data_IF_136897199144
#
_entry.id   IF_136897199144
#
_cell.length_a   1.000
_cell.length_b   1.000
_cell.length_c   1.000
_cell.angle_alpha   90.00
_cell.angle_beta   90.00
_cell.angle_gamma   90.00
#
_symmetry.space_group_name_H-M   'P 1'
#
loop_
_entity.id
_entity.type
_entity.pdbx_description
1 polymer ?
#
# COMPACT_ATOMS: atom_id res chain seq x y z
N UNK A 1 -59.61 41.97 32.30
CA UNK A 1 -58.17 42.35 32.34
C UNK A 1 -58.06 40.91 31.46
N UNK A 2 -57.44 41.24 29.89
CA UNK A 2 -57.28 39.81 29.46
C UNK A 2 -55.67 39.90 29.29
N UNK A 3 -54.97 38.84 29.50
CA UNK A 3 -53.74 38.18 30.01
C UNK A 3 -53.42 37.65 28.40
N UNK A 4 -52.98 37.99 27.67
CA UNK A 4 -52.26 37.45 26.32
C UNK A 4 -51.06 37.14 26.89
N UNK A 5 -51.07 35.62 26.84
CA UNK A 5 -49.47 34.73 26.92
C UNK A 5 -49.23 34.41 25.36
N UNK A 6 -47.68 35.19 25.04
CA UNK A 6 -46.85 34.99 24.02
C UNK A 6 -45.81 33.97 24.68
N UNK A 7 -45.96 32.98 23.79
CA UNK A 7 -45.54 31.80 23.61
C UNK A 7 -44.46 31.95 23.12
N UNK A 8 -43.16 31.77 23.33
CA UNK A 8 -41.62 32.78 22.20
C UNK A 8 -41.61 31.00 22.43
N UNK A 9 -41.58 30.19 20.84
CA UNK A 9 -40.76 28.89 20.25
C UNK A 9 -39.18 29.52 20.24
N UNK A 10 -38.62 29.18 20.77
CA UNK A 10 -36.95 28.81 20.67
C UNK A 10 -36.73 27.87 19.77
N UNK A 11 -36.48 27.96 18.29
CA UNK A 11 -36.05 27.28 17.48
C UNK A 11 -34.94 27.03 17.58
N UNK A 12 -34.15 25.68 18.54
CA UNK A 12 -32.82 25.42 18.63
C UNK A 12 -32.27 24.85 17.27
N UNK A 13 -31.85 25.20 16.06
CA UNK A 13 -31.20 24.68 15.05
C UNK A 13 -29.82 24.34 15.75
N UNK A 14 -29.93 22.87 15.78
CA UNK A 14 -28.78 22.46 15.99
C UNK A 14 -27.47 22.57 14.71
N UNK A 15 -26.83 23.43 15.12
CA UNK A 15 -25.81 23.10 14.10
C UNK A 15 -24.80 21.85 14.13
N UNK A 16 -25.05 21.00 13.32
CA UNK A 16 -24.47 19.84 13.28
C UNK A 16 -23.21 20.91 12.57
N UNK A 17 -21.87 20.58 13.62
CA UNK A 17 -21.04 21.03 12.61
C UNK A 17 -20.16 19.85 11.95
N UNK A 18 -20.47 20.31 10.81
CA UNK A 18 -20.26 19.34 9.59
C UNK A 18 -18.01 19.57 9.48
N UNK A 19 -17.31 18.94 10.53
CA UNK A 19 -15.72 19.21 10.41
C UNK A 19 -15.80 19.50 8.78
N UNK A 20 -14.92 20.71 8.36
CA UNK A 20 -14.66 20.57 6.98
C UNK A 20 -14.03 19.90 6.25
N UNK A 21 -13.90 19.23 4.69
CA UNK A 21 -13.56 18.28 4.57
C UNK A 21 -11.93 18.10 4.71
N UNK A 22 -11.33 19.43 4.75
CA UNK A 22 -10.05 19.80 5.22
C UNK A 22 -9.45 18.96 6.21
N UNK A 23 -10.15 18.80 7.52
CA UNK A 23 -9.86 18.07 8.61
C UNK A 23 -9.97 16.62 8.67
N UNK A 24 -10.09 16.23 7.53
CA UNK A 24 -10.38 14.66 7.33
C UNK A 24 -8.93 14.26 6.51
N UNK A 25 -7.86 13.06 7.09
CA UNK A 25 -6.66 13.25 6.14
C UNK A 25 -7.08 11.86 4.96
N UNK A 26 -6.21 12.27 3.67
CA UNK A 26 -6.20 11.50 2.91
C UNK A 26 -5.32 9.64 3.62
N UNK A 27 -5.37 9.56 2.35
CA UNK A 27 -4.44 7.56 3.18
C UNK A 27 -4.13 7.12 1.33
N UNK A 28 -3.05 6.96 0.99
CA UNK A 28 -2.26 6.06 0.37
C UNK A 28 -1.94 4.43 1.00
N UNK A 29 -2.27 3.44 0.10
CA UNK A 29 -2.29 2.25 0.55
C UNK A 29 -1.57 1.70 -0.54
N UNK A 30 0.11 2.21 -0.06
CA UNK A 30 0.94 1.39 -1.39
C UNK A 30 1.57 -0.01 -0.93
N UNK A 31 0.37 -0.93 -2.13
CA UNK A 31 1.29 -2.42 -1.88
C UNK A 31 1.89 -3.55 -3.02
N UNK A 32 2.95 -3.83 -2.57
CA UNK A 32 3.94 -4.21 -3.71
C UNK A 32 3.47 -5.64 -3.93
N UNK A 33 4.08 -6.30 -4.81
CA UNK A 33 3.84 -8.01 -4.93
C UNK A 33 5.15 -8.14 -4.89
N UNK A 34 5.17 -9.57 -4.35
CA UNK A 34 6.89 -10.48 -3.90
C UNK A 34 7.97 -9.87 -3.58
N UNK A 35 7.33 -8.57 -2.62
CA UNK A 35 8.71 -7.99 -2.45
C UNK A 35 9.27 -8.73 -0.63
N UNK A 36 10.55 -9.13 -0.45
CA UNK A 36 11.14 -9.53 0.40
C UNK A 36 10.84 -8.71 1.87
N UNK A 37 10.38 -8.39 3.00
CA UNK A 37 10.69 -8.03 4.26
C UNK A 37 12.37 -7.22 4.23
N UNK A 38 13.35 -7.62 4.12
CA UNK A 38 14.30 -7.46 3.89
C UNK A 38 14.86 -7.14 2.79
N UNK A 39 14.15 -6.60 1.79
CA UNK A 39 15.01 -6.26 0.58
C UNK A 39 14.83 -4.75 -0.16
N UNK A 40 14.43 -3.86 1.46
CA UNK A 40 14.89 -2.47 1.04
C UNK A 40 16.02 -1.99 2.02
N UNK A 41 16.62 -0.72 1.92
CA UNK A 41 17.68 -0.20 2.39
C UNK A 41 17.81 -0.40 4.15
N UNK A 42 16.36 0.28 4.51
CA UNK A 42 15.80 0.60 5.94
C UNK A 42 15.33 -0.49 6.46
N UNK A 43 15.40 -1.57 5.63
CA UNK A 43 15.22 -3.48 6.30
C UNK A 43 16.98 -3.63 6.55
N UNK A 44 17.92 -3.13 5.98
CA UNK A 44 19.26 -3.87 6.14
C UNK A 44 19.83 -4.48 4.92
N UNK A 45 19.62 -4.20 3.32
CA UNK A 45 20.00 -4.52 2.24
C UNK A 45 20.78 -3.63 2.21
N UNK A 46 21.74 -4.15 1.60
CA UNK A 46 23.01 -3.09 1.48
C UNK A 46 23.42 -2.96 -0.06
N UNK A 47 22.43 -4.04 -1.10
CA UNK A 47 22.61 -4.19 -2.44
C UNK A 47 21.38 -2.88 -2.69
N UNK A 48 20.05 -3.44 -2.55
CA UNK A 48 19.62 -2.93 -3.68
C UNK A 48 18.86 -1.09 -2.99
N UNK A 49 18.88 -0.47 -4.04
CA UNK A 49 18.69 0.98 -4.20
C UNK A 49 17.33 1.64 -3.80
N UNK A 50 16.74 1.78 -2.62
CA UNK A 50 15.66 2.52 -2.35
C UNK A 50 15.61 3.59 -1.16
N UNK A 51 16.58 4.99 -1.84
CA UNK A 51 16.05 6.06 -1.42
C UNK A 51 14.97 6.69 -0.58
N UNK A 52 13.57 6.45 -1.45
CA UNK A 52 12.51 7.06 -1.01
C UNK A 52 11.97 6.29 -0.28
N UNK A 53 11.86 5.18 0.05
CA UNK A 53 11.55 3.78 1.25
C UNK A 53 12.11 4.20 2.10
N UNK A 54 13.45 4.44 1.77
CA UNK A 54 14.08 4.68 3.19
C UNK A 54 14.15 6.21 3.74
N UNK A 55 13.71 7.28 3.25
CA UNK A 55 13.62 8.30 3.40
C UNK A 55 12.13 8.46 4.28
N UNK A 56 11.45 7.67 3.85
CA UNK A 56 10.18 7.33 4.66
C UNK A 56 10.38 6.50 6.18
N UNK A 57 11.06 5.97 6.03
CA UNK A 57 11.33 4.93 7.26
C UNK A 57 11.74 5.72 7.96
N UNK A 58 12.77 6.90 7.81
CA UNK A 58 13.14 7.58 8.99
C UNK A 58 12.70 8.59 8.90
N UNK A 59 11.08 9.90 8.02
CA UNK A 59 10.15 10.28 8.65
C UNK A 59 9.02 9.64 9.28
N UNK A 60 9.02 8.21 9.21
CA UNK A 60 7.43 7.62 9.83
C UNK A 60 7.81 6.65 10.78
N UNK A 61 6.81 5.55 10.89
CA UNK A 61 7.19 4.49 11.97
C UNK A 61 7.75 3.39 10.41
N UNK A 62 8.70 2.65 11.09
CA UNK A 62 9.16 1.24 10.63
C UNK A 62 8.95 0.26 11.59
N UNK A 63 8.18 -1.02 11.28
CA UNK A 63 8.18 -1.73 11.59
C UNK A 63 8.88 -3.00 11.85
N UNK A 64 9.20 -3.35 12.56
CA UNK A 64 10.53 -4.99 12.84
C UNK A 64 9.82 -5.92 12.75
N UNK A 65 8.30 -6.51 13.09
CA UNK A 65 7.61 -7.54 12.84
C UNK A 65 6.31 -7.56 12.63
N UNK A 66 5.98 -7.14 11.45
CA UNK A 66 5.26 -6.78 10.74
C UNK A 66 5.16 -8.16 9.86
N UNK A 67 3.31 -9.48 10.02
CA UNK A 67 3.66 -10.37 9.53
C UNK A 67 1.95 -10.72 8.95
N UNK A 68 2.30 -11.15 7.86
CA UNK A 68 1.26 -11.57 6.67
C UNK A 68 0.39 -13.06 7.27
N UNK A 69 -0.90 -12.67 6.89
CA UNK A 69 -1.63 -13.88 7.65
C UNK A 69 -1.46 -15.11 6.96
N UNK A 70 -0.71 -14.59 5.24
CA UNK A 70 -0.76 -15.84 4.19
C UNK A 70 0.40 -15.40 3.58
N UNK A 71 1.16 -16.29 3.20
CA UNK A 71 2.37 -16.08 1.91
C UNK A 71 1.57 -16.37 0.01
N UNK A 72 0.68 -15.61 0.06
CA UNK A 72 0.02 -15.35 -1.34
C UNK A 72 -0.95 -14.76 -1.73
N UNK A 73 -0.52 -14.36 -2.71
CA UNK A 73 -1.41 -12.79 -3.40
C UNK A 73 -2.97 -12.67 -3.60
N UNK A 74 -3.63 -13.18 -3.72
CA UNK A 74 -5.20 -13.23 -3.73
C UNK A 74 -5.41 -12.86 -2.29
N UNK A 75 -5.22 -14.23 -1.39
CA UNK A 75 -5.86 -14.63 -0.04
C UNK A 75 -5.03 -13.63 0.69
N UNK A 76 -3.98 -13.40 0.54
CA UNK A 76 -3.12 -12.25 1.26
C UNK A 76 -4.27 -10.71 0.91
N UNK A 77 -4.20 -10.55 0.05
CA UNK A 77 -5.29 -9.16 -0.63
C UNK A 77 -6.38 -9.07 0.04
N UNK A 78 -6.91 -10.75 -0.04
CA UNK A 78 -8.49 -10.70 0.40
C UNK A 78 -8.65 -10.39 1.56
N UNK A 79 -7.36 -10.84 2.62
CA UNK A 79 -7.12 -10.84 3.98
C UNK A 79 -6.84 -9.15 4.61
N UNK A 80 -6.06 -8.76 3.88
CA UNK A 80 -5.73 -7.07 4.15
C UNK A 80 -7.21 -6.26 3.63
N UNK A 81 -7.88 -6.80 2.59
CA UNK A 81 -8.99 -5.49 2.10
C UNK A 81 -10.07 -5.77 3.18
N UNK A 82 -10.21 -7.27 3.92
CA UNK A 82 -11.67 -7.28 4.74
C UNK A 82 -11.03 -7.38 6.61
N UNK A 83 -9.74 -7.32 6.78
CA UNK A 83 -9.61 -7.60 8.21
C UNK A 83 -9.44 -8.55 8.58
N UNK A 84 -9.85 -9.89 8.10
CA UNK A 84 -10.14 -11.41 8.15
C UNK A 84 -8.78 -12.06 8.11
N UNK A 85 -8.53 -13.29 8.55
CA UNK A 85 -7.79 -14.66 8.13
C UNK A 85 -8.43 -15.03 7.15
N UNK A 86 -7.69 -15.25 5.98
CA UNK A 86 -7.84 -16.16 4.76
C UNK A 86 -8.99 -17.31 5.01
N UNK A 87 -9.28 -17.94 6.01
CA UNK A 87 -10.00 -18.84 5.85
C UNK A 87 -11.55 -18.37 6.62
N UNK A 88 -11.76 -17.39 6.74
CA UNK A 88 -12.49 -16.31 7.27
C UNK A 88 -12.95 -15.60 6.23
N UNK A 89 -12.42 -15.12 4.83
CA UNK A 89 -13.04 -14.38 3.93
C UNK A 89 -13.88 -14.92 2.93
N UNK A 90 -13.75 -16.23 3.03
CA UNK A 90 -14.44 -17.28 1.83
C UNK A 90 -13.72 -17.09 0.24
N UNK A 91 -12.87 -16.64 0.54
CA UNK A 91 -11.21 -16.81 -0.59
C UNK A 91 -10.13 -16.99 -0.04
N UNK A 92 -10.11 -18.54 0.54
CA UNK A 92 -9.01 -18.48 1.09
C UNK A 92 -7.63 -19.61 0.39
N UNK A 93 -8.47 -19.74 -0.92
CA UNK A 93 -7.29 -19.79 -2.37
C UNK A 93 -6.84 -18.88 -3.05
N UNK A 94 -5.28 -19.28 -3.86
CA UNK A 94 -5.23 -18.53 -4.89
C UNK A 94 -6.03 -18.64 -6.12
N UNK A 95 -6.38 -17.71 -6.36
CA UNK A 95 -7.36 -17.02 -7.46
C UNK A 95 -8.67 -17.31 -6.85
N UNK A 96 -9.12 -17.18 -5.86
CA UNK A 96 -10.54 -17.60 -5.35
C UNK A 96 -10.78 -16.06 -5.42
N UNK A 97 -11.97 -15.34 -6.01
CA UNK A 97 -12.81 -14.40 -5.93
C UNK A 97 -13.51 -13.79 -4.54
N UNK A 98 -12.86 -12.86 -3.75
CA UNK A 98 -13.90 -12.79 -2.64
C UNK A 98 -15.49 -12.34 -3.08
N UNK A 99 -16.01 -13.26 -1.75
CA UNK A 99 -17.74 -13.18 -2.14
C UNK A 99 -18.23 -11.87 -2.15
N UNK A 100 -18.76 -11.11 -2.53
CA UNK A 100 -19.60 -9.65 -2.18
C UNK A 100 -20.00 -9.53 -1.06
N UNK A 101 -20.51 -10.39 -0.38
CA UNK A 101 -21.16 -9.77 1.27
C UNK A 101 -20.13 -9.62 1.87
N UNK A 102 -19.02 -10.10 1.87
CA UNK A 102 -17.95 -9.69 2.72
C UNK A 102 -17.18 -8.30 3.01
N UNK A 103 -17.26 -7.67 4.30
CA UNK A 103 -16.49 -6.47 4.41
C UNK A 103 -15.88 -5.90 3.63
N UNK A 104 -15.38 -5.09 3.33
CA UNK A 104 -14.58 -3.79 2.89
C UNK A 104 -14.50 -3.16 2.74
N UNK A 105 -12.88 -2.63 3.85
CA UNK A 105 -12.78 -1.18 4.01
C UNK A 105 -13.06 -0.20 3.14
N UNK A 106 -12.41 -0.26 2.09
CA UNK A 106 -12.67 1.01 1.12
C UNK A 106 -13.92 1.15 0.89
N UNK A 107 -15.03 0.25 0.80
CA UNK A 107 -16.23 0.65 0.55
C UNK A 107 -16.82 1.25 1.80
N UNK A 108 -16.34 1.02 2.95
CA UNK A 108 -17.10 2.06 4.10
C UNK A 108 -16.56 2.66 3.96
N UNK A 109 -15.38 3.45 3.47
CA UNK A 109 -14.23 5.16 3.46
C UNK A 109 -15.27 5.54 2.47
N UNK A 110 -15.74 4.89 1.34
CA UNK A 110 -16.15 6.21 -0.16
C UNK A 110 -17.55 6.34 0.59
N UNK A 111 -18.53 5.26 1.44
CA UNK A 111 -19.66 5.25 2.10
C UNK A 111 -19.43 6.71 3.43
N UNK A 112 -18.31 6.72 3.65
CA UNK A 112 -18.42 7.66 4.41
C UNK A 112 -17.46 9.40 3.87
N UNK A 113 -17.89 9.40 2.32
CA UNK A 113 -17.52 10.20 1.54
C UNK A 113 -16.41 10.55 0.89
N UNK A 114 -15.32 9.49 1.45
CA UNK A 114 -13.98 9.53 0.55
C UNK A 114 -13.98 8.92 -0.99
N UNK A 115 -13.35 9.79 -1.93
CA UNK A 115 -12.99 10.07 -3.55
C UNK A 115 -12.12 8.16 -3.20
N UNK A 116 -12.70 7.26 -3.67
CA UNK A 116 -11.37 5.73 -3.29
C UNK A 116 -11.14 5.29 -4.91
N UNK A 117 -9.56 4.72 -5.24
CA UNK A 117 -9.47 4.84 -6.16
C UNK A 117 -8.41 2.77 -5.68
N UNK A 118 -8.26 2.42 -6.72
CA UNK A 118 -7.65 1.02 -7.06
C UNK A 118 -7.09 1.21 -8.42
N UNK A 119 -5.45 1.25 -7.92
CA UNK A 119 -4.55 1.40 -9.74
C UNK A 119 -4.07 0.47 -9.40
N UNK A 120 -3.83 -0.70 -10.35
CA UNK A 120 -2.45 -1.71 -10.46
C UNK A 120 -3.08 -3.21 -10.45
N UNK A 121 -2.77 -4.18 -9.71
CA UNK A 121 -2.85 -5.45 -9.42
C UNK A 121 -4.15 -5.83 -8.56
N UNK A 122 -5.20 -5.73 -8.92
CA UNK A 122 -6.55 -5.70 -8.15
C UNK A 122 -6.29 -7.13 -7.44
N UNK A 123 -6.69 -8.50 -8.13
CA UNK A 123 -6.60 -9.98 -7.73
C UNK A 123 -7.04 -10.05 -6.36
N UNK A 124 -8.33 -9.82 -6.43
CA UNK A 124 -9.48 -9.39 -5.11
C UNK A 124 -10.44 -10.04 -5.72
N UNK A 125 -11.10 -9.86 -7.10
CA UNK A 125 -12.23 -9.15 -7.72
C UNK A 125 -13.58 -10.28 -7.25
N UNK A 126 -14.60 -9.59 -7.50
CA UNK A 126 -14.78 -8.56 -8.53
C UNK A 126 -15.35 -7.34 -7.19
N UNK A 127 -14.43 -6.20 -7.32
CA UNK A 127 -14.38 -5.25 -6.77
C UNK A 127 -15.40 -4.07 -6.60
N UNK A 128 -16.65 -4.17 -7.11
CA UNK A 128 -17.97 -3.46 -7.87
C UNK A 128 -18.15 -2.43 -6.79
N UNK A 129 -18.78 -1.45 -6.87
CA UNK A 129 -19.36 -0.45 -5.63
C UNK A 129 -17.77 -0.48 -4.83
N UNK A 130 -16.90 -1.04 -4.81
CA UNK A 130 -15.71 -1.13 -3.52
C UNK A 130 -15.13 0.47 -3.50
N UNK A 131 -14.82 0.37 -5.00
CA UNK A 131 -13.99 1.95 -5.56
C UNK A 131 -14.48 3.07 -6.19
N UNK A 132 -14.27 4.08 -6.34
CA UNK A 132 -14.98 4.87 -7.32
C UNK A 132 -14.60 4.59 -8.49
N UNK A 133 -13.10 4.59 -8.88
CA UNK A 133 -12.04 4.08 -9.61
C UNK A 133 -11.27 2.99 -9.64
N UNK A 134 -11.36 1.91 -10.83
CA UNK A 134 -10.52 1.31 -10.60
C UNK A 134 -9.73 1.19 -11.84
N UNK A 135 -8.23 0.99 -11.92
CA UNK A 135 -7.46 0.60 -13.24
C UNK A 135 -6.30 0.01 -12.96
N UNK A 136 -6.27 -0.75 -13.93
CA UNK A 136 -5.35 -1.80 -14.37
C UNK A 136 -3.51 -1.14 -13.78
N UNK A 137 -3.54 0.01 -13.72
CA UNK A 137 -2.72 0.93 -13.88
C UNK A 137 -1.69 0.72 -14.98
N UNK A 138 -0.62 1.43 -15.48
CA UNK A 138 0.02 1.91 -16.78
C UNK A 138 1.81 1.34 -16.54
N UNK A 139 2.34 1.23 -17.58
CA UNK A 139 4.06 0.62 -17.18
C UNK A 139 3.85 -0.58 -16.73
N UNK A 140 5.40 -1.14 -16.68
CA UNK A 140 6.07 -2.08 -16.07
C UNK A 140 5.10 -2.42 -14.82
N UNK A 141 5.59 -1.45 -14.10
CA UNK A 141 5.27 -2.07 -12.41
C UNK A 141 3.79 -1.60 -12.32
N UNK A 142 2.83 -1.42 -13.10
CA UNK A 142 1.48 -0.70 -13.36
C UNK A 142 1.74 0.53 -12.34
N UNK A 143 1.87 1.37 -11.95
CA UNK A 143 2.58 2.42 -11.41
C UNK A 143 2.36 3.89 -11.91
N UNK A 144 2.85 3.99 -13.63
CA UNK A 144 2.61 5.44 -13.99
C UNK A 144 1.61 5.99 -14.02
N UNK A 145 0.45 5.37 -13.76
CA UNK A 145 -0.63 6.69 -13.88
C UNK A 145 -1.21 6.81 -12.57
N UNK A 146 -0.21 6.62 -11.24
CA UNK A 146 -0.90 6.99 -10.30
C UNK A 146 -0.70 8.61 -9.72
N UNK A 147 0.07 9.22 -10.31
CA UNK A 147 0.47 10.55 -10.22
C UNK A 147 -0.61 11.49 -10.65
N UNK A 148 -1.08 10.72 -12.00
CA UNK A 148 -2.32 11.31 -12.43
C UNK A 148 -3.27 11.06 -11.77
N UNK A 149 -3.80 9.92 -11.75
CA UNK A 149 -4.64 9.82 -10.85
C UNK A 149 -5.10 10.35 -9.50
N UNK A 150 -3.59 10.98 -8.86
CA UNK A 150 -3.79 12.14 -7.93
C UNK A 150 -4.28 13.61 -8.68
N UNK A 151 -3.76 13.97 -9.43
CA UNK A 151 -4.43 15.09 -10.04
C UNK A 151 -5.65 14.77 -10.56
N UNK A 152 -6.10 13.81 -11.05
CA UNK A 152 -7.46 14.05 -11.50
C UNK A 152 -8.58 13.82 -10.77
N UNK A 153 -8.71 13.79 -9.22
CA UNK A 153 -8.89 12.90 -8.10
C UNK A 153 -10.20 14.50 -7.84
N UNK A 154 -11.40 14.80 -7.64
CA UNK A 154 -11.99 15.42 -6.52
C UNK A 154 -10.96 15.84 -5.65
N UNK A 155 -10.84 17.25 -5.67
CA UNK A 155 -9.93 18.18 -4.77
C UNK A 155 -10.81 19.23 -3.31
N UNK A 156 -12.10 18.45 -3.58
CA UNK A 156 -13.22 18.83 -2.06
C UNK A 156 -13.26 17.86 -1.82
N UNK A 157 -12.61 16.47 -1.57
CA UNK A 157 -13.16 15.51 -0.93
C UNK A 157 -11.55 14.68 -0.42
N UNK A 158 -11.77 14.27 0.86
CA UNK A 158 -10.48 13.39 1.12
C UNK A 158 -10.44 12.02 0.03
N UNK A 159 -9.46 11.36 0.31
CA UNK A 159 -9.24 10.39 -0.27
C UNK A 159 -8.44 8.80 0.06
N UNK A 160 -8.66 7.62 -0.75
CA UNK A 160 -8.47 6.52 -0.18
C UNK A 160 -7.92 5.87 -1.52
N UNK A 161 -6.51 6.01 -1.72
CA UNK A 161 -5.76 5.21 -3.28
C UNK A 161 -4.86 3.61 -2.31
N UNK A 162 -5.43 2.97 -2.92
CA UNK A 162 -5.09 1.61 -2.75
C UNK A 162 -4.26 1.47 -4.72
N UNK A 163 -2.84 1.68 -4.34
CA UNK A 163 -2.23 1.13 -5.28
C UNK A 163 -1.10 0.84 -5.03
N UNK A 164 -1.03 -0.67 -6.37
CA UNK A 164 -0.97 -1.83 -6.02
C UNK A 164 -0.31 -2.26 -7.39
N UNK A 165 1.01 -2.07 -7.28
CA UNK A 165 2.40 -2.56 -8.07
C UNK A 165 2.16 -3.98 -8.53
N UNK A 166 2.78 -4.07 -9.61
CA UNK A 166 2.58 -5.38 -9.94
C UNK A 166 4.12 -6.12 -9.63
N UNK A 167 5.37 -4.91 -9.47
CA UNK A 167 6.62 -5.27 -9.02
C UNK A 167 6.65 -6.15 -8.03
N UNK A 168 7.51 -6.83 -7.24
CA UNK A 168 8.67 -7.39 -8.62
C UNK A 168 7.86 -8.99 -8.62
N UNK A 169 6.68 -9.16 -9.40
CA UNK A 169 6.27 -10.39 -9.89
C UNK A 169 6.91 -10.79 -10.94
N UNK A 170 7.42 -12.07 -11.05
CA UNK A 170 7.94 -13.20 -12.19
C UNK A 170 6.64 -12.72 -13.42
N UNK A 171 7.29 -12.49 -14.66
CA UNK A 171 8.76 -12.30 -15.13
C UNK A 171 9.23 -10.56 -14.95
N UNK A 172 10.22 -10.76 -15.21
CA UNK A 172 11.28 -9.83 -14.75
C UNK A 172 10.62 -8.60 -15.95
N UNK A 173 10.98 -6.94 -16.06
CA UNK A 173 10.71 -6.63 -17.17
C UNK A 173 11.91 -5.62 -16.43
N UNK A 174 12.60 -5.57 -17.05
CA UNK A 174 13.66 -4.40 -17.06
C UNK A 174 13.79 -2.87 -17.77
N UNK A 175 13.60 -1.85 -17.16
CA UNK A 175 13.59 -0.67 -18.21
C UNK A 175 15.13 0.00 -18.03
N UNK A 176 15.66 1.28 -18.38
CA UNK A 176 16.35 2.20 -18.70
C UNK A 176 16.52 3.27 -17.84
N UNK A 177 14.87 3.45 -16.69
CA UNK A 177 15.50 4.26 -15.85
C UNK A 177 15.04 4.54 -14.66
N UNK A 178 15.44 2.79 -13.80
CA UNK A 178 15.32 1.95 -12.76
C UNK A 178 17.06 1.86 -12.69
N UNK A 179 17.56 1.29 -11.63
CA UNK A 179 18.50 0.75 -11.23
C UNK A 179 18.86 -0.46 -11.71
N UNK A 180 19.74 -0.62 -12.11
CA UNK A 180 20.38 -2.13 -13.11
C UNK A 180 21.73 -2.50 -11.96
N UNK A 181 21.35 -3.98 -11.64
CA UNK A 181 22.47 -4.21 -10.69
C UNK A 181 23.37 -5.44 -11.36
N UNK A 182 24.53 -5.16 -10.95
CA UNK A 182 25.55 -6.23 -11.18
C UNK A 182 25.52 -7.75 -10.38
N UNK A 183 25.11 -8.78 -11.07
CA UNK A 183 25.00 -9.85 -10.34
C UNK A 183 26.23 -10.08 -9.35
N UNK A 184 27.55 -9.83 -10.10
CA UNK A 184 28.66 -9.94 -9.37
C UNK A 184 28.42 -9.33 -7.68
N UNK A 185 27.60 -8.13 -7.57
CA UNK A 185 27.75 -7.36 -6.37
C UNK A 185 26.46 -8.02 -5.64
N UNK A 186 25.81 -8.95 -6.31
CA UNK A 186 24.66 -9.80 -5.49
C UNK A 186 25.00 -10.62 -4.05
N UNK A 187 24.12 -10.54 -3.34
CA UNK A 187 24.62 -11.00 -1.67
C UNK A 187 23.16 -12.29 -1.84
N UNK A 188 23.23 -13.49 -2.17
CA UNK A 188 22.52 -14.92 -2.58
C UNK A 188 22.09 -15.54 -1.02
N UNK A 189 21.31 -14.88 -0.88
CA UNK A 189 20.76 -15.72 0.82
C UNK A 189 21.00 -17.04 0.89
N UNK A 190 20.96 -17.35 1.66
CA UNK A 190 21.84 -19.15 2.02
C UNK A 190 21.13 -19.94 1.45
N UNK A 191 20.17 -19.91 1.68
CA UNK A 191 18.89 -20.95 1.25
C UNK A 191 19.26 -20.91 -0.04
N UNK A 192 19.61 -20.68 -0.90
CA UNK A 192 19.40 -20.78 -2.68
C UNK A 192 21.07 -20.56 -3.43
N UNK A 193 20.84 -21.42 -3.58
CA UNK A 193 22.27 -21.92 -4.90
C UNK A 193 22.82 -20.50 -5.77
N UNK A 194 23.78 -20.81 -4.75
CA UNK A 194 24.74 -19.36 -5.44
C UNK A 194 25.78 -19.64 -6.46
N UNK A 195 25.03 -19.16 -7.47
CA UNK A 195 25.59 -19.74 -9.31
C UNK A 195 24.58 -18.35 -10.05
N UNK A 196 25.73 -18.41 -11.02
CA UNK A 196 25.26 -17.09 -12.03
C UNK A 196 24.16 -16.97 -12.59
N UNK A 197 22.77 -17.64 -12.88
CA UNK A 197 21.70 -18.14 -12.70
C UNK A 197 20.60 -17.10 -11.21
N UNK A 198 21.01 -17.74 -10.92
CA UNK A 198 20.48 -17.07 -8.98
C UNK A 198 20.63 -15.57 -9.00
N UNK A 199 22.37 -15.38 -9.20
CA UNK A 199 22.52 -13.70 -8.98
C UNK A 199 22.28 -13.01 -10.27
N UNK A 200 22.24 -13.58 -11.31
CA UNK A 200 21.22 -12.77 -12.36
C UNK A 200 19.61 -12.67 -11.85
N UNK A 201 19.13 -13.45 -11.76
CA UNK A 201 17.57 -13.51 -11.26
C UNK A 201 17.20 -12.79 -10.37
N UNK A 202 18.49 -12.53 -9.14
CA UNK A 202 18.10 -11.92 -8.05
C UNK A 202 18.73 -10.21 -8.70
N UNK A 203 19.44 -9.80 -9.51
CA UNK A 203 19.82 -8.60 -9.97
C UNK A 203 18.28 -7.72 -10.34
N UNK A 204 17.53 -9.23 -11.60
CA UNK A 204 16.59 -8.61 -12.45
C UNK A 204 15.43 -8.25 -11.28
N UNK A 205 15.38 -8.77 -10.20
CA UNK A 205 14.47 -8.40 -9.16
C UNK A 205 14.69 -7.53 -8.62
N UNK A 206 16.13 -7.10 -8.03
CA UNK A 206 16.34 -5.99 -7.07
C UNK A 206 15.73 -4.53 -8.45
N UNK A 207 15.98 -4.72 -9.93
CA UNK A 207 15.89 -3.81 -10.11
C UNK A 207 14.31 -3.49 -10.34
N UNK A 208 13.22 -4.42 -10.34
CA UNK A 208 11.87 -4.36 -9.91
C UNK A 208 11.88 -3.55 -8.86
N UNK A 209 12.52 -4.15 -7.56
CA UNK A 209 12.18 -3.26 -5.94
C UNK A 209 12.52 -1.86 -6.27
N UNK A 210 13.71 -1.57 -6.77
CA UNK A 210 14.14 -0.25 -7.45
C UNK A 210 12.97 0.91 -8.10
N UNK A 211 12.38 0.25 -8.64
CA UNK A 211 11.28 0.37 -9.77
C UNK A 211 10.02 1.28 -8.77
N UNK A 212 9.63 0.03 -8.07
CA UNK A 212 8.76 0.45 -6.59
C UNK A 212 9.20 1.57 -5.97
N UNK A 213 10.72 1.50 -5.54
CA UNK A 213 10.89 2.47 -4.70
C UNK A 213 10.93 4.40 -5.88
N UNK A 214 11.14 4.34 -6.73
CA UNK A 214 10.96 5.20 -8.12
C UNK A 214 9.12 5.41 -7.93
N UNK A 215 8.56 4.95 -7.77
CA UNK A 215 6.96 5.01 -7.96
C UNK A 215 6.84 6.05 -6.08
N UNK A 216 7.21 5.93 -5.45
CA UNK A 216 6.82 5.95 -3.93
C UNK A 216 7.24 7.48 -4.00
N UNK A 217 8.55 7.54 -4.70
CA UNK A 217 9.12 9.30 -4.73
C UNK A 217 8.10 9.99 -5.81
N UNK A 218 7.98 9.59 -6.69
CA UNK A 218 6.69 10.49 -7.19
C UNK A 218 5.68 11.09 -6.99
N UNK A 219 5.18 9.77 -5.81
CA UNK A 219 4.28 10.11 -5.33
C UNK A 219 3.99 10.95 -3.94
N UNK A 220 5.33 11.10 -3.53
CA UNK A 220 5.50 12.04 -2.40
C UNK A 220 5.97 13.31 -2.92
N UNK A 221 6.46 13.58 -4.00
CA UNK A 221 6.64 14.52 -5.05
C UNK A 221 5.13 15.26 -5.18
N UNK A 222 4.42 14.84 -5.64
CA UNK A 222 3.29 15.21 -6.62
C UNK A 222 2.54 15.56 -4.47
N UNK A 223 2.58 15.17 -3.73
CA UNK A 223 1.77 14.91 -2.55
C UNK A 223 2.27 16.67 -2.09
N UNK A 224 3.56 16.98 -1.98
CA UNK A 224 4.13 18.00 -1.95
C UNK A 224 3.71 19.02 -2.49
N UNK A 225 3.72 18.83 -4.15
CA UNK A 225 3.66 19.94 -4.82
C UNK A 225 1.86 19.99 -4.50
N UNK A 226 0.95 19.40 -4.14
CA UNK A 226 -0.70 19.52 -4.25
C UNK A 226 -0.31 20.32 -2.58
N UNK A 227 0.39 20.24 -1.61
CA UNK A 227 0.71 21.04 -0.50
C UNK A 227 -0.28 19.86 0.90
N UNK A 228 -0.95 19.03 0.56
CA UNK A 228 -1.31 17.80 1.25
C UNK A 228 -0.50 16.56 1.97
N UNK A 229 1.05 16.95 1.87
CA UNK A 229 1.47 15.40 2.38
C UNK A 229 1.41 15.47 4.23
N UNK A 230 1.20 16.85 4.59
CA UNK A 230 1.11 16.80 5.62
C UNK A 230 -0.39 16.22 6.31
N UNK A 231 -1.25 16.02 5.28
CA UNK A 231 -2.47 15.30 5.71
C UNK A 231 -2.78 13.86 4.89
N UNK A 232 -1.52 13.60 4.76
CA UNK A 232 -2.18 12.23 3.92
C UNK A 232 -0.96 11.08 4.54
N UNK A 233 -1.83 10.13 5.03
CA UNK A 233 -1.14 8.72 5.38
C UNK A 233 -0.52 7.81 4.71
N UNK A 234 0.89 7.54 4.58
CA UNK A 234 0.83 6.91 3.32
C UNK A 234 1.54 5.36 3.91
N UNK A 235 1.17 4.55 3.68
CA UNK A 235 1.12 2.81 4.45
C UNK A 235 1.49 2.05 3.21
N UNK A 236 3.46 1.44 3.46
CA UNK A 236 3.92 0.45 2.19
C UNK A 236 4.11 -0.78 3.10
N UNK A 237 3.46 -1.94 2.46
CA UNK A 237 3.80 -2.91 2.58
C UNK A 237 3.83 -3.92 1.46
N UNK A 238 3.84 -4.98 1.60
CA UNK A 238 4.30 -6.37 0.36
C UNK A 238 2.93 -7.12 0.58
N UNK A 239 2.81 -7.96 -0.34
CA UNK A 239 1.38 -9.19 -0.20
C UNK A 239 1.66 -10.44 0.42
N UNK A 240 3.19 -11.15 -0.39
CA UNK A 240 3.89 -11.64 -0.03
C UNK A 240 5.11 -11.76 0.06
N UNK A 241 6.38 -12.75 0.70
CA UNK A 241 7.69 -12.90 0.11
C UNK A 241 8.18 -12.68 -1.03
N UNK A 242 9.49 -12.89 -1.43
CA UNK A 242 9.86 -12.47 -2.80
C UNK A 242 9.72 -14.34 -3.66
N UNK A 243 9.58 -13.96 -4.78
CA UNK A 243 9.17 -15.09 -5.92
C UNK A 243 10.46 -16.27 -5.82
N UNK A 244 10.82 -16.68 -5.17
CA UNK A 244 11.91 -17.55 -5.00
C UNK A 244 11.80 -18.64 -3.77
N UNK A 245 12.57 -19.85 -3.90
CA UNK A 245 12.64 -20.72 -3.24
C UNK A 245 12.41 -20.72 -2.20
N UNK A 246 11.88 -21.58 -0.74
CA UNK A 246 11.40 -21.00 0.50
C UNK A 246 10.62 -19.60 1.31
N UNK A 247 10.49 -19.25 0.10
CA UNK A 247 9.99 -17.63 0.32
C UNK A 247 8.57 -17.85 0.08
N UNK A 248 8.26 -17.13 -1.27
CA UNK A 248 6.47 -16.98 -1.53
C UNK A 248 5.72 -18.62 -1.33
N UNK A 249 4.34 -18.62 -0.74
CA UNK A 249 3.97 -20.13 -0.60
C UNK A 249 4.53 -20.67 1.16
N UNK A 250 5.50 -20.09 1.56
CA UNK A 250 5.57 -20.78 2.65
C UNK A 250 5.71 -19.83 4.35
N UNK A 251 5.72 -20.52 4.92
CA UNK A 251 5.30 -19.88 6.20
C UNK A 251 6.49 -19.77 7.38
N UNK A 252 7.72 -19.11 6.46
CA UNK A 252 8.74 -18.83 7.11
C UNK A 252 8.88 -17.21 7.32
N UNK A 253 9.58 -16.76 7.60
CA UNK A 253 9.99 -15.56 7.37
C UNK A 253 10.21 -14.65 6.40
N UNK A 254 10.32 -15.67 5.85
CA UNK A 254 11.02 -15.00 3.87
C UNK A 254 9.70 -14.70 3.09
N UNK A 255 9.14 -15.73 3.83
CA UNK A 255 7.51 -15.76 2.98
C UNK A 255 6.26 -14.62 3.62
N UNK A 256 6.20 -14.88 5.08
CA UNK A 256 5.26 -14.38 5.30
C UNK A 256 5.83 -12.88 6.29
N UNK A 257 6.53 -12.73 6.38
CA UNK A 257 7.09 -11.24 6.90
C UNK A 257 7.29 -10.40 5.61
N UNK A 258 6.38 -9.41 6.34
CA UNK A 258 6.50 -8.13 5.01
C UNK A 258 7.27 -6.70 6.07
N UNK A 259 7.72 -6.11 5.21
CA UNK A 259 8.20 -4.57 5.14
C UNK A 259 7.20 -3.61 5.67
N UNK A 260 6.63 -3.06 6.59
CA UNK A 260 5.55 -2.50 6.92
C UNK A 260 6.16 -1.33 7.12
N UNK A 261 5.57 0.33 6.59
CA UNK A 261 6.09 1.30 6.69
C UNK A 261 5.19 2.41 6.78
N UNK A 262 4.33 2.92 7.63
CA UNK A 262 3.93 4.49 7.78
C UNK A 262 3.91 5.96 8.15
N UNK A 263 4.00 6.64 7.47
CA UNK A 263 4.19 7.99 7.52
C UNK A 263 3.38 9.29 7.05
N UNK A 264 3.16 9.58 8.26
CA UNK A 264 2.34 11.14 7.51
C UNK A 264 3.18 12.29 8.44
N UNK A 265 3.80 13.01 7.31
CA UNK A 265 4.06 13.97 8.15
C UNK A 265 3.84 15.22 8.91
N UNK A 266 4.12 15.27 10.18
CA UNK A 266 3.40 16.46 11.35
C UNK A 266 2.36 15.83 12.11
N UNK A 267 2.19 14.30 11.98
CA UNK A 267 1.19 13.77 12.27
C UNK A 267 1.59 12.37 13.19
N UNK A 268 2.74 11.68 12.48
CA UNK A 268 3.53 10.58 13.25
C UNK A 268 4.71 11.02 13.40
N UNK A 269 5.47 10.81 14.52
CA UNK A 269 6.54 10.85 14.77
C UNK A 269 7.20 10.10 14.49
N UNK A 270 8.42 10.11 14.10
CA UNK A 270 9.54 8.94 13.58
C UNK A 270 9.88 7.72 15.31
N UNK A 271 9.66 6.67 14.84
CA UNK A 271 9.96 5.56 15.45
C UNK A 271 10.37 4.00 14.92
N UNK A 272 10.81 3.65 15.34
CA UNK A 272 11.16 1.70 15.36
C UNK A 272 9.66 1.25 16.25
N UNK A 273 9.03 0.43 15.32
CA UNK A 273 8.09 -0.19 16.88
C UNK A 273 8.62 -1.96 16.50
N UNK A 274 8.95 -2.44 17.24
CA UNK A 274 9.05 -3.87 17.61
C UNK A 274 8.22 -4.76 17.66
N UNK A 275 6.75 -4.12 17.84
CA UNK A 275 5.88 -4.38 18.65
C UNK A 275 5.16 -5.69 17.30
N UNK A 276 4.86 -6.96 17.67
CA UNK A 276 4.11 -7.69 16.80
C UNK A 276 2.34 -7.62 16.33
N UNK A 277 3.00 -7.09 15.12
CA UNK A 277 1.51 -6.70 13.90
C UNK A 277 1.19 -7.87 13.15
#
# INVERSE_FOLDING_TARGET
>A
MNYRIFAVFVAVLGLFSMTPAEDRPNFIFFITDDIGWNDLGCYGNEVVKTPHLDAMAERGLRFTNAYLTISSCSPSRCSIITGRYPHNTGAPELHTSLPDDQFRFPKALREAGYHTVLSGKNHIAPLTETFDVITKGKGPGSSDDWVDLLKERPQDKPFFAWFASKDAHRAWQIDDENQVYDPAEIEVPPFLYDGPKTRQDLADYYHEVSRTDTAMGNLVEELKRQGIEENTYIIYMTDNGRPFPRCKTRLYNSGIKTPFLMACPGKIEPAVVDSLI
#
